data_IF_843158210582
#
_entry.id   IF_843158210582
#
_cell.length_a   1.000
_cell.length_b   1.000
_cell.length_c   1.000
_cell.angle_alpha   90.00
_cell.angle_beta   90.00
_cell.angle_gamma   90.00
#
_symmetry.space_group_name_H-M   'P 1'
#
loop_
_entity.id
_entity.type
_entity.pdbx_description
1 polymer ?
#
# COMPACT_ATOMS: atom_id res chain seq x y z
N UNK A 1 -13.23 19.50 -12.96
CA UNK A 1 -13.93 19.29 -11.80
C UNK A 1 -13.51 17.85 -11.54
N UNK A 2 -14.38 16.72 -12.46
CA UNK A 2 -14.24 15.24 -12.14
C UNK A 2 -12.38 15.11 -12.34
N UNK A 3 -11.31 15.55 -13.35
CA UNK A 3 -10.29 14.75 -13.02
C UNK A 3 -8.88 15.64 -11.92
N UNK A 4 -9.52 16.33 -11.44
CA UNK A 4 -9.11 16.70 -9.65
C UNK A 4 -9.62 15.64 -8.68
N UNK A 5 -10.74 15.33 -8.64
CA UNK A 5 -11.87 13.96 -8.43
C UNK A 5 -10.95 12.80 -8.35
N UNK A 6 -10.72 12.50 -9.78
CA UNK A 6 -9.90 11.44 -10.08
C UNK A 6 -8.44 11.62 -9.22
N UNK A 7 -8.00 12.34 -9.70
CA UNK A 7 -6.31 12.68 -9.18
C UNK A 7 -6.29 12.15 -7.59
N UNK A 8 -7.23 12.97 -6.89
CA UNK A 8 -7.20 12.96 -5.14
C UNK A 8 -7.37 11.01 -5.34
N UNK A 9 -8.47 10.80 -5.62
CA UNK A 9 -9.41 9.32 -5.37
C UNK A 9 -8.41 8.48 -5.86
N UNK A 10 -7.82 8.41 -7.04
CA UNK A 10 -6.83 7.60 -7.63
C UNK A 10 -5.29 8.05 -7.58
N UNK A 11 -5.01 8.70 -7.58
CA UNK A 11 -3.79 9.37 -7.22
C UNK A 11 -3.16 9.23 -5.33
N UNK A 12 -4.07 10.34 -4.41
CA UNK A 12 -3.77 10.41 -3.23
C UNK A 12 -4.03 8.82 -2.39
N UNK A 13 -5.35 9.01 -2.79
CA UNK A 13 -5.81 8.18 -1.83
C UNK A 13 -5.77 6.63 -1.96
N UNK A 14 -5.95 6.40 -2.86
CA UNK A 14 -5.04 4.88 -3.73
C UNK A 14 -3.65 4.43 -3.64
N UNK A 15 -3.02 5.22 -4.83
CA UNK A 15 -1.33 4.92 -4.86
C UNK A 15 -0.61 5.37 -3.81
N UNK A 16 -0.45 6.52 -3.59
CA UNK A 16 0.41 7.01 -2.25
C UNK A 16 -0.01 6.49 -0.94
N UNK A 17 -1.34 6.57 -0.71
CA UNK A 17 -1.49 5.55 0.71
C UNK A 17 -0.89 4.19 0.40
N UNK A 18 -1.12 3.64 -0.03
CA UNK A 18 -0.62 1.99 -0.40
C UNK A 18 0.51 2.36 -0.48
N UNK A 19 1.58 2.80 -1.23
CA UNK A 19 2.57 3.23 -1.27
C UNK A 19 3.72 3.09 -0.28
N UNK A 20 2.83 4.32 0.65
CA UNK A 20 3.29 4.40 2.13
C UNK A 20 3.38 3.72 3.35
N UNK A 21 1.87 2.69 2.73
CA UNK A 21 2.10 0.99 3.77
C UNK A 21 3.34 0.67 3.65
N UNK A 22 4.01 0.13 2.11
CA UNK A 22 5.00 -0.31 1.66
C UNK A 22 5.60 0.17 2.40
N UNK A 23 6.48 1.31 1.91
CA UNK A 23 7.43 1.83 2.75
C UNK A 23 7.68 1.87 4.47
N UNK A 24 6.53 2.07 5.06
CA UNK A 24 6.20 2.27 6.26
C UNK A 24 6.74 0.64 6.96
N UNK A 25 6.14 -0.70 6.39
CA UNK A 25 6.27 -2.04 6.71
C UNK A 25 7.63 -2.22 6.60
N UNK A 26 8.26 -1.86 5.41
CA UNK A 26 9.96 -1.66 5.40
C UNK A 26 10.70 -1.53 6.45
N UNK A 27 10.50 -0.13 6.55
CA UNK A 27 11.14 0.44 8.02
C UNK A 27 10.59 -0.10 9.22
N UNK A 28 9.49 -0.68 9.40
CA UNK A 28 9.42 -1.79 10.97
C UNK A 28 9.65 -2.86 11.09
N UNK A 29 10.29 -3.56 9.49
CA UNK A 29 10.48 -4.90 9.17
C UNK A 29 12.29 -4.93 9.46
N UNK A 30 12.58 -3.92 8.67
CA UNK A 30 14.02 -3.44 9.07
C UNK A 30 14.91 -3.14 10.03
N UNK A 31 13.50 -2.84 11.42
CA UNK A 31 13.55 -2.04 12.50
C UNK A 31 14.54 -0.70 12.59
N UNK A 32 14.75 -0.54 11.51
CA UNK A 32 15.38 1.21 11.48
C UNK A 32 14.73 2.13 11.43
N UNK A 33 15.26 3.21 12.05
CA UNK A 33 14.48 4.78 12.32
C UNK A 33 14.16 5.20 11.24
N UNK A 34 13.01 5.91 10.68
CA UNK A 34 12.70 6.45 9.54
C UNK A 34 12.81 7.78 9.29
N UNK A 35 13.97 7.47 8.31
CA UNK A 35 14.05 9.44 8.21
C UNK A 35 12.69 9.92 7.16
N UNK A 36 11.69 10.80 7.61
CA UNK A 36 10.82 10.72 6.77
C UNK A 36 11.02 11.79 5.84
N UNK A 37 12.23 12.36 5.21
CA UNK A 37 11.80 12.93 3.80
C UNK A 37 12.66 11.40 2.93
N UNK A 38 13.05 10.66 3.45
CA UNK A 38 13.65 9.34 2.60
C UNK A 38 12.68 8.76 2.18
N UNK A 39 11.93 8.06 3.33
CA UNK A 39 10.41 7.45 3.62
C UNK A 39 9.22 8.09 2.75
N UNK A 40 9.37 9.36 2.46
CA UNK A 40 8.20 10.16 1.90
C UNK A 40 8.50 10.15 0.12
N UNK A 41 10.23 10.60 -0.40
CA UNK A 41 10.55 10.35 -1.41
C UNK A 41 10.38 8.90 -2.01
N UNK A 42 10.78 7.76 -1.32
CA UNK A 42 10.41 6.41 -1.61
C UNK A 42 9.18 6.27 -1.84
N UNK A 43 8.20 6.69 -1.23
CA UNK A 43 6.65 6.69 -1.29
C UNK A 43 6.27 7.01 -2.71
N UNK A 44 6.71 8.28 -2.93
CA UNK A 44 6.52 9.09 -3.84
C UNK A 44 6.61 8.41 -5.74
N UNK A 45 7.73 8.29 -5.34
CA UNK A 45 8.66 7.09 -6.57
C UNK A 45 7.60 6.03 -6.41
N UNK A 46 7.25 5.36 -5.47
CA UNK A 46 6.57 4.13 -5.86
C UNK A 46 5.21 4.09 -5.87
N UNK A 47 4.80 5.10 -5.90
CA UNK A 47 2.93 5.45 -6.08
C UNK A 47 3.11 5.57 -7.60
N UNK A 48 4.38 6.59 -7.94
CA UNK A 48 4.31 7.02 -9.83
C UNK A 48 4.42 5.50 -10.26
N UNK A 49 5.28 4.54 -9.58
CA UNK A 49 5.76 3.12 -10.56
C UNK A 49 4.24 2.50 -10.71
N UNK A 50 3.88 2.66 -9.29
CA UNK A 50 2.49 1.46 -9.12
C UNK A 50 1.35 2.00 -10.65
N UNK A 51 1.33 3.43 -10.50
CA UNK A 51 0.70 4.25 -11.27
C UNK A 51 0.72 3.82 -12.82
N UNK A 52 2.21 4.03 -13.23
CA UNK A 52 2.68 3.61 -14.41
C UNK A 52 1.92 1.97 -14.83
N UNK A 53 2.51 1.03 -13.96
CA UNK A 53 2.72 -0.42 -13.55
C UNK A 53 0.96 -0.62 -14.13
N UNK A 54 -0.15 0.10 -13.77
CA UNK A 54 -1.18 0.03 -13.71
C UNK A 54 -1.66 0.52 -15.04
N UNK A 55 -0.96 1.45 -15.53
CA UNK A 55 -1.24 1.96 -16.86
C UNK A 55 -1.68 0.65 -17.75
N UNK A 56 -0.74 -0.51 -17.84
CA UNK A 56 -0.07 -1.28 -18.73
C UNK A 56 -1.49 -2.07 -19.56
N UNK A 57 -2.44 -1.57 -19.96
CA UNK A 57 -3.63 -2.24 -20.26
C UNK A 57 -2.98 -3.84 -20.86
N UNK A 58 -1.89 -4.10 -21.27
CA UNK A 58 -1.55 -5.46 -21.67
C UNK A 58 -1.82 -6.67 -20.49
N UNK A 59 -1.50 -6.19 -19.82
CA UNK A 59 -1.06 -7.20 -18.41
C UNK A 59 -2.63 -7.29 -17.62
N UNK A 60 -2.71 -8.95 -17.47
CA UNK A 60 -3.43 -9.40 -16.55
C UNK A 60 -3.47 -9.55 -15.21
N UNK A 61 -4.89 -8.98 -14.50
CA UNK A 61 -5.09 -8.52 -13.27
C UNK A 61 -4.26 -9.91 -12.16
N UNK A 62 -3.47 -9.25 -11.82
CA UNK A 62 -2.86 -9.82 -10.66
C UNK A 62 -0.92 -10.00 -11.07
N UNK A 63 -0.43 -9.69 -12.39
CA UNK A 63 0.42 -9.79 -13.00
C UNK A 63 1.40 -8.21 -12.39
N UNK A 64 -0.16 -7.21 -12.68
CA UNK A 64 0.74 -6.19 -11.86
C UNK A 64 1.31 -5.68 -10.17
N UNK A 65 0.29 -6.52 -9.48
CA UNK A 65 0.90 -6.89 -8.16
C UNK A 65 2.23 -7.17 -7.86
N UNK A 66 2.77 -8.72 -8.74
CA UNK A 66 3.90 -8.98 -9.09
C UNK A 66 5.00 -7.90 -9.34
N UNK A 67 4.55 -6.70 -10.60
CA UNK A 67 5.74 -6.18 -10.96
C UNK A 67 5.52 -5.01 -10.00
N UNK A 68 4.25 -4.99 -9.26
CA UNK A 68 4.48 -3.81 -8.09
C UNK A 68 5.55 -4.30 -6.80
N UNK A 69 5.58 -5.68 -6.50
CA UNK A 69 6.50 -5.74 -5.27
C UNK A 69 7.53 -6.27 -5.66
N UNK A 70 8.00 -6.35 -6.86
CA UNK A 70 9.12 -6.53 -7.72
C UNK A 70 9.90 -4.98 -7.66
N UNK A 71 9.22 -4.48 -7.92
CA UNK A 71 9.50 -2.64 -7.73
C UNK A 71 9.50 -1.80 -6.12
N UNK A 72 8.86 -2.15 -5.41
CA UNK A 72 9.21 -2.15 -4.30
C UNK A 72 10.58 -2.66 -3.48
N UNK A 73 10.82 -3.84 -3.74
CA UNK A 73 11.65 -4.66 -3.08
C UNK A 73 13.34 -4.00 -4.02
N UNK A 74 12.99 -3.59 -5.06
CA UNK A 74 14.53 -3.07 -5.99
C UNK A 74 14.30 -1.85 -5.47
N UNK A 75 13.13 -0.90 -5.18
CA UNK A 75 13.31 0.71 -4.76
C UNK A 75 14.00 0.75 -3.45
N UNK A 76 13.61 -0.40 -2.62
CA UNK A 76 14.38 -0.64 -1.13
C UNK A 76 16.08 -0.91 -0.93
N UNK A 77 16.01 -1.82 -1.80
CA UNK A 77 17.20 -2.38 -1.71
C UNK A 77 18.53 -1.04 -2.52
N UNK A 78 17.66 -0.40 -3.67
CA UNK A 78 18.26 0.91 -4.08
C UNK A 78 18.73 1.76 -3.02
N UNK A 79 17.60 2.08 -2.80
CA UNK A 79 17.72 3.77 -2.12
C UNK A 79 17.71 3.63 -0.36
N UNK A 80 16.77 2.52 -0.21
CA UNK A 80 16.94 2.54 1.74
C UNK A 80 18.19 1.47 2.48
N UNK A 81 19.16 1.37 0.80
CA UNK A 81 20.31 -0.18 1.55
C UNK A 81 19.67 -0.93 2.92
N UNK A 82 18.58 -1.73 2.05
CA UNK A 82 18.09 -2.55 3.31
C UNK A 82 18.54 -4.22 2.96
N UNK A 83 18.61 -4.79 3.97
CA UNK A 83 18.31 -6.36 3.73
C UNK A 83 17.87 -7.02 2.83
N UNK A 84 18.24 -7.68 1.86
CA UNK A 84 17.52 -8.46 0.90
C UNK A 84 16.09 -9.15 1.56
N UNK A 85 17.05 -10.02 2.76
CA UNK A 85 15.88 -11.25 3.06
C UNK A 85 14.37 -10.07 3.85
N UNK A 86 14.50 -9.28 4.42
CA UNK A 86 13.81 -8.70 5.19
C UNK A 86 13.06 -8.01 4.74
N UNK A 87 13.39 -7.08 3.68
CA UNK A 87 12.85 -6.22 2.43
C UNK A 87 11.73 -6.83 2.08
N UNK A 88 11.91 -8.74 1.40
CA UNK A 88 11.55 -9.61 0.38
C UNK A 88 9.97 -9.53 1.06
N UNK A 89 10.87 -10.19 2.52
CA UNK A 89 9.46 -10.70 3.90
C UNK A 89 8.35 -9.50 3.86
N UNK A 90 9.00 -8.36 3.67
CA UNK A 90 8.05 -7.18 4.52
C UNK A 90 6.89 -6.89 2.95
N UNK A 91 7.70 -7.10 1.95
CA UNK A 91 6.84 -6.91 0.54
C UNK A 91 6.12 -7.78 0.82
N UNK A 92 6.04 -9.01 0.98
CA UNK A 92 4.78 -10.57 0.74
C UNK A 92 4.06 -10.17 1.69
N UNK A 93 3.89 -9.79 3.08
CA UNK A 93 3.55 -10.23 4.45
C UNK A 93 2.82 -8.10 3.97
N UNK A 94 2.98 -7.35 3.73
CA UNK A 94 2.63 -6.01 2.96
C UNK A 94 1.41 -6.47 2.01
N UNK A 95 1.71 -7.27 1.31
CA UNK A 95 1.21 -7.74 -0.01
C UNK A 95 0.06 -8.54 0.49
N UNK A 96 0.04 -9.38 1.45
CA UNK A 96 -1.31 -10.26 1.85
C UNK A 96 -2.21 -9.29 2.64
N UNK A 97 -1.18 -8.70 3.54
CA UNK A 97 -2.02 -7.89 4.61
C UNK A 97 -3.58 -7.08 3.77
N UNK A 98 -2.81 -6.44 2.55
CA UNK A 98 -3.72 -5.21 1.74
C UNK A 98 -4.64 -6.45 0.86
N UNK A 99 -4.42 -8.18 0.78
CA UNK A 99 -5.57 -9.00 -0.26
C UNK A 99 -6.67 -9.22 0.58
N UNK A 100 -5.80 -9.42 1.75
CA UNK A 100 -6.95 -9.43 3.06
C UNK A 100 -7.29 -8.40 3.49
N UNK A 101 -7.23 -7.43 3.24
CA UNK A 101 -8.04 -5.99 3.72
C UNK A 101 -8.97 -5.86 2.77
N UNK A 102 -8.06 -5.80 1.29
CA UNK A 102 -9.55 -5.47 0.65
C UNK A 102 -11.03 -6.83 0.48
N UNK A 103 -10.15 -7.89 0.49
CA UNK A 103 -11.35 -9.11 0.56
C UNK A 103 -12.61 -8.62 2.13
N UNK A 104 -11.65 -8.18 3.29
CA UNK A 104 -12.63 -7.85 4.51
C UNK A 104 -14.01 -6.39 3.39
N UNK A 105 -12.99 -5.39 3.10
CA UNK A 105 -13.83 -4.01 3.17
C UNK A 105 -14.73 -4.57 1.88
N UNK A 106 -14.48 -5.44 0.68
CA UNK A 106 -15.26 -6.05 0.03
C UNK A 106 -16.62 -6.43 0.37
N UNK A 107 -16.25 -7.62 1.10
CA UNK A 107 -17.67 -8.12 2.47
C UNK A 107 -18.13 -7.10 3.02
N UNK A 108 -17.93 -6.41 4.04
CA UNK A 108 -18.63 -5.50 4.66
C UNK A 108 -19.35 -4.87 3.49
N UNK A 109 -18.72 -4.08 2.05
CA UNK A 109 -19.57 -3.17 1.65
C UNK A 109 -20.75 -4.06 0.89
N UNK A 110 -20.58 -4.95 0.57
CA UNK A 110 -21.15 -6.20 -0.11
C UNK A 110 -22.78 -6.15 1.12
N UNK A 111 -22.32 -6.00 2.36
CA UNK A 111 -23.25 -6.33 3.35
C UNK A 111 -24.43 -5.21 3.59
N UNK A 112 -23.62 -3.30 3.22
CA UNK A 112 -24.20 -2.76 3.56
C UNK A 112 -25.26 -2.05 2.07
N UNK A 113 -24.39 -2.20 1.10
CA UNK A 113 -24.51 -1.82 0.05
C UNK A 113 -25.70 -2.93 -0.84
N UNK A 114 -24.90 -3.93 -0.82
CA UNK A 114 -25.44 -5.02 -2.07
C UNK A 114 -24.90 -5.37 -2.94
N UNK A 115 -24.89 -6.69 -3.36
CA UNK A 115 -23.87 -7.02 -4.41
C UNK A 115 -24.15 -6.96 -5.64
N UNK A 116 -25.07 -6.34 -5.86
CA UNK A 116 -25.41 -6.34 -7.42
C UNK A 116 -25.01 -4.78 -7.73
N UNK A 117 -24.89 -3.97 -7.28
CA UNK A 117 -24.55 -2.04 -6.98
C UNK A 117 -23.25 -2.55 -7.22
N UNK A 118 -22.20 -2.94 -6.10
CA UNK A 118 -20.69 -3.07 -6.27
C UNK A 118 -20.38 -3.85 -7.74
N UNK A 119 -21.22 -4.81 -8.13
CA UNK A 119 -20.37 -5.66 -9.64
C UNK A 119 -20.92 -4.77 -9.98
N UNK A 120 -22.10 -3.75 -10.45
CA UNK A 120 -22.11 -3.02 -11.53
C UNK A 120 -20.81 -1.77 -11.36
N UNK A 121 -20.19 -1.27 -10.18
CA UNK A 121 -19.81 -0.40 -10.16
C UNK A 121 -18.67 -0.74 -10.64
N UNK A 122 -17.82 -2.16 -10.33
CA UNK A 122 -16.75 -3.12 -10.50
C UNK A 122 -16.56 -3.55 -12.16
N UNK A 123 -18.03 -3.90 -12.35
CA UNK A 123 -17.83 -4.07 -14.24
C UNK A 123 -18.14 -2.76 -15.27
N UNK A 124 -17.85 -1.94 -14.64
CA UNK A 124 -18.36 -0.69 -15.09
C UNK A 124 -16.93 0.10 -15.83
N UNK A 125 -16.02 -0.68 -16.68
CA UNK A 125 -15.44 -0.24 -17.68
C UNK A 125 -15.70 0.88 -18.09
N UNK A 126 -15.09 1.95 -18.40
CA UNK A 126 -15.07 3.27 -19.55
C UNK A 126 -15.48 4.57 -19.19
N UNK A 127 -16.65 4.72 -17.81
CA UNK A 127 -16.72 5.76 -17.63
C UNK A 127 -15.25 6.65 -16.49
N UNK A 128 -15.02 8.15 -16.31
CA UNK A 128 -14.36 8.84 -15.09
C UNK A 128 -15.26 8.75 -13.58
N UNK A 129 -15.85 8.63 -14.19
CA UNK A 129 -16.89 8.50 -12.56
C UNK A 129 -17.03 7.30 -11.86
N UNK A 130 -16.78 6.29 -12.91
CA UNK A 130 -16.83 4.71 -12.22
C UNK A 130 -15.32 4.26 -11.82
N UNK A 131 -14.48 4.98 -12.46
CA UNK A 131 -12.77 4.83 -11.67
C UNK A 131 -12.55 5.69 -10.74
N UNK A 132 -13.64 6.65 -10.51
CA UNK A 132 -13.49 7.26 -9.24
C UNK A 132 -14.05 6.65 -7.87
N UNK A 133 -15.45 5.97 -8.36
CA UNK A 133 -16.00 4.99 -7.59
C UNK A 133 -15.24 3.86 -7.06
N UNK A 134 -14.33 3.73 -8.11
CA UNK A 134 -13.67 2.03 -7.49
C UNK A 134 -12.47 2.48 -6.83
N UNK A 135 -12.04 3.45 -6.89
CA UNK A 135 -10.86 4.17 -6.24
C UNK A 135 -11.44 4.49 -4.63
N UNK A 136 -12.38 4.76 -4.47
CA UNK A 136 -13.23 5.17 -3.44
C UNK A 136 -13.74 4.23 -2.55
N UNK A 137 -14.54 3.26 -3.32
CA UNK A 137 -13.93 1.71 -2.58
C UNK A 137 -12.88 1.30 -2.01
N UNK A 138 -11.70 1.59 -2.92
CA UNK A 138 -10.57 0.63 -1.92
C UNK A 138 -9.63 2.02 -1.09
N UNK A 139 -10.24 2.89 -1.08
CA UNK A 139 -9.83 4.11 0.04
C UNK A 139 -9.36 3.85 1.23
N UNK A 140 -10.85 2.69 1.89
CA UNK A 140 -10.71 2.49 3.34
C UNK A 140 -9.93 1.10 3.91
N UNK A 141 -9.22 0.64 2.71
CA UNK A 141 -8.39 -0.51 2.54
C UNK A 141 -6.79 0.15 3.09
N UNK A 142 -6.65 1.11 2.46
CA UNK A 142 -5.48 1.98 1.98
C UNK A 142 -5.07 2.45 3.47
N UNK A 143 -5.99 3.43 3.88
CA UNK A 143 -6.25 3.99 4.97
C UNK A 143 -5.68 2.85 6.61
N UNK A 144 -6.89 1.78 6.56
CA UNK A 144 -6.11 0.80 7.57
C UNK A 144 -4.79 0.21 7.49
N UNK A 145 -4.46 0.01 5.95
CA UNK A 145 -3.53 -0.82 6.30
C UNK A 145 -1.69 0.33 6.11
N UNK A 146 -2.24 1.28 6.51
CA UNK A 146 -1.27 2.56 6.67
C UNK A 146 -1.19 2.87 8.24
N UNK A 147 -2.61 2.71 8.93
CA UNK A 147 -2.58 3.07 10.22
C UNK A 147 -1.78 1.33 11.17
N UNK A 148 -2.31 -0.07 10.10
CA UNK A 148 -1.77 -1.23 11.29
C UNK A 148 -0.44 -1.43 11.12
N UNK A 149 0.35 -0.46 9.27
CA UNK A 149 1.87 -0.84 9.56
C UNK A 149 2.56 0.66 10.39
N UNK A 150 2.00 1.70 10.92
CA UNK A 150 2.34 2.17 11.73
C UNK A 150 2.38 2.33 12.89
N UNK A 151 1.40 1.14 13.41
CA UNK A 151 1.25 0.46 14.91
C UNK A 151 2.17 -0.42 14.87
N UNK A 152 2.22 -1.16 13.94
CA UNK A 152 3.26 -2.31 14.45
C UNK A 152 4.99 -1.10 14.05
N UNK A 153 5.11 -0.54 13.06
CA UNK A 153 6.65 0.17 12.92
C UNK A 153 6.74 0.53 14.62
N UNK A 154 5.28 1.53 15.30
CA UNK A 154 5.82 2.25 16.77
C UNK A 154 6.37 0.50 17.86
N UNK A 155 5.52 -0.08 17.45
CA UNK A 155 5.62 -1.54 18.74
C UNK A 155 7.17 -2.13 17.97
N UNK A 156 7.68 -2.28 16.75
CA UNK A 156 8.65 -2.59 16.61
C UNK A 156 10.43 -1.90 17.16
N UNK A 157 10.22 -0.85 17.17
CA UNK A 157 10.66 0.51 17.30
C UNK A 157 11.13 0.17 19.30
N UNK A 158 10.30 -0.26 19.68
CA UNK A 158 9.88 0.41 21.27
C UNK A 158 10.68 -1.08 21.79
N UNK A 159 10.13 -2.09 20.84
CA UNK A 159 11.10 -3.59 21.94
C UNK A 159 12.65 -3.65 21.40
N UNK A 160 12.72 -2.65 20.04
CA UNK A 160 14.97 -2.65 20.16
C UNK A 160 14.93 -1.61 21.44
N UNK A 161 14.71 -0.55 21.70
CA UNK A 161 14.64 0.29 23.07
C UNK A 161 14.57 -0.21 24.06
N UNK A 162 13.20 -1.29 24.71
CA UNK A 162 13.84 -2.07 25.32
C UNK A 162 14.74 -3.18 25.58
N UNK A 163 15.24 -4.28 24.67
CA UNK A 163 16.30 -4.96 24.60
C UNK A 163 17.31 -4.37 24.76
N UNK A 164 17.52 -3.41 24.30
CA UNK A 164 19.26 -2.12 24.83
C UNK A 164 19.13 -1.55 26.26
N UNK A 165 17.93 -1.48 26.59
CA UNK A 165 18.03 -1.16 28.23
C UNK A 165 18.02 -1.97 29.41
N UNK A 166 17.74 -4.05 28.86
CA UNK A 166 17.59 -5.01 29.47
C UNK A 166 19.02 -5.42 29.55
N UNK A 167 20.05 -5.16 28.86
CA UNK A 167 21.50 -5.52 28.67
C UNK A 167 22.20 -4.55 29.73
N UNK A 168 22.00 -3.45 30.68
CA UNK A 168 21.98 -2.27 31.34
C UNK A 168 22.10 -2.65 32.91
N UNK A 169 21.55 -3.82 33.31
CA UNK A 169 21.25 -4.48 34.69
C UNK A 169 22.26 -5.26 35.13
#
# INVERSE_FOLDING_TARGET
MNYVVLFLADGVLGYFLQSLGYVLSLYAFNRRKADVKTMLLAAIILAVIMFGIRQISVISFGYHTVLIIISDILLSVVLLKTSTFYTVLSALTTTMSILILELINLKVLNFIIGHDIIMLILNSNGNISSRIYKSLLGAPTNVVLVLVMFVFYKLNIKRKKGMLNGVVE
#
